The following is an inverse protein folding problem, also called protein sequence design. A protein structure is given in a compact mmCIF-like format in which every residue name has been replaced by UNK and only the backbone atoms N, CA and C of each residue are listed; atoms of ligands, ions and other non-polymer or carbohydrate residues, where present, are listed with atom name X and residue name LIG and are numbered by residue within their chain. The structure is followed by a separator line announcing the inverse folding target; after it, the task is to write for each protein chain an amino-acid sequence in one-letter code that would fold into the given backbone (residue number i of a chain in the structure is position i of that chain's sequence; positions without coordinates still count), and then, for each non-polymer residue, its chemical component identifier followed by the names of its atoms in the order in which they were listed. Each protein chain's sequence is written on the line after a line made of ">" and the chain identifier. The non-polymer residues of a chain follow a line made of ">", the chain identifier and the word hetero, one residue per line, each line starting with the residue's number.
data_IF_822134581525
#
_entry.id   IF_822134581525
#
_cell.length_a   1.000
_cell.length_b   1.000
_cell.length_c   1.000
_cell.angle_alpha   90.00
_cell.angle_beta   90.00
_cell.angle_gamma   90.00
#
_symmetry.space_group_name_H-M   'P 1'
#
loop_
_entity.id
_entity.type
_entity.pdbx_description
1 polymer ?
#
# COMPACT_ATOMS: atom_id res chain seq x y z
N UNK A 1 35.28 -6.90 44.26
CA UNK A 1 33.72 -7.06 44.11
C UNK A 1 33.94 -7.25 42.37
N UNK A 2 33.11 -8.16 42.24
CA UNK A 2 32.37 -8.71 40.61
C UNK A 2 31.90 -7.43 39.91
N UNK A 3 32.41 -7.27 39.06
CA UNK A 3 32.04 -6.45 38.22
C UNK A 3 30.76 -6.75 37.08
N UNK A 4 29.85 -6.23 37.09
CA UNK A 4 28.38 -7.04 36.33
C UNK A 4 28.77 -6.75 34.57
N UNK A 5 28.47 -7.56 34.03
CA UNK A 5 28.65 -7.90 32.96
C UNK A 5 27.34 -7.23 32.02
N UNK A 6 26.43 -6.83 32.31
CA UNK A 6 25.17 -6.37 31.48
C UNK A 6 24.86 -5.08 32.75
N UNK A 7 23.96 -4.31 32.09
CA UNK A 7 23.18 -3.11 32.25
C UNK A 7 21.66 -3.45 33.04
N UNK A 8 21.68 -4.82 32.60
CA UNK A 8 20.13 -5.52 32.79
C UNK A 8 18.79 -4.90 31.88
N UNK A 9 17.29 -5.50 31.99
CA UNK A 9 16.37 -4.92 31.78
C UNK A 9 16.38 -3.25 32.10
N UNK A 10 16.11 -2.43 31.16
CA UNK A 10 15.93 -0.86 31.70
C UNK A 10 14.48 -0.59 31.11
N UNK A 11 14.14 0.45 32.10
CA UNK A 11 12.99 1.21 31.87
C UNK A 11 12.91 1.92 30.90
N UNK A 12 11.91 2.01 29.93
CA UNK A 12 11.85 2.83 28.75
C UNK A 12 10.91 3.52 28.57
N UNK A 13 10.68 4.73 27.81
CA UNK A 13 9.62 5.31 27.83
C UNK A 13 8.42 4.61 26.61
N UNK A 14 7.01 4.45 27.10
CA UNK A 14 5.97 4.00 26.07
C UNK A 14 5.61 5.06 24.91
N UNK A 15 7.00 5.49 24.13
CA UNK A 15 6.90 6.18 22.84
C UNK A 15 7.10 5.63 21.60
N UNK A 16 7.39 5.73 20.30
CA UNK A 16 8.33 5.07 19.35
C UNK A 16 9.87 4.86 19.95
N UNK A 17 10.09 3.89 19.80
CA UNK A 17 11.50 3.74 19.46
C UNK A 17 12.29 4.36 18.45
N UNK A 18 13.67 5.23 18.87
CA UNK A 18 13.32 5.88 17.70
C UNK A 18 14.75 5.42 16.39
N UNK A 19 15.62 4.89 17.42
CA UNK A 19 16.73 3.97 16.88
C UNK A 19 16.07 3.13 15.88
N UNK A 20 16.37 2.52 14.74
CA UNK A 20 15.85 1.65 13.87
C UNK A 20 16.15 -0.01 14.50
N UNK A 21 17.49 -0.29 14.12
CA UNK A 21 18.27 -1.43 14.94
C UNK A 21 17.27 -2.02 16.49
N UNK A 22 17.12 -1.12 17.41
CA UNK A 22 16.37 -1.00 18.95
C UNK A 22 15.07 -1.38 18.68
N UNK A 23 14.49 -0.69 17.68
CA UNK A 23 13.01 -0.94 17.25
C UNK A 23 12.82 -2.41 16.74
N UNK A 24 13.48 -2.61 16.04
CA UNK A 24 13.11 -4.17 15.19
C UNK A 24 13.59 -4.86 16.77
N UNK A 25 14.57 -4.97 17.72
CA UNK A 25 14.55 -5.78 18.39
C UNK A 25 13.64 -6.06 19.77
N UNK A 26 13.26 -4.82 19.73
CA UNK A 26 11.46 -4.55 20.47
C UNK A 26 10.64 -5.00 20.00
N UNK A 27 10.11 -4.66 18.80
CA UNK A 27 9.38 -5.50 18.06
C UNK A 27 9.32 -7.14 18.47
N UNK A 28 10.57 -7.40 17.51
CA UNK A 28 10.52 -8.98 18.13
C UNK A 28 10.28 -9.86 19.42
N UNK A 29 11.01 -8.69 20.11
CA UNK A 29 10.78 -9.47 21.84
C UNK A 29 9.43 -9.01 22.65
N UNK A 30 8.55 -8.18 21.81
CA UNK A 30 7.50 -7.74 22.63
C UNK A 30 6.59 -8.64 21.95
N UNK A 31 6.62 -9.18 20.57
CA UNK A 31 5.48 -9.58 19.71
C UNK A 31 5.64 -11.11 20.13
N UNK A 32 6.81 -11.86 20.31
CA UNK A 32 6.74 -13.01 21.28
C UNK A 32 6.53 -12.93 22.49
N UNK A 33 6.67 -12.22 23.40
CA UNK A 33 6.27 -12.08 24.69
C UNK A 33 4.35 -11.59 24.82
N UNK A 34 4.32 -11.33 23.29
CA UNK A 34 2.28 -11.08 23.71
C UNK A 34 2.17 -12.51 22.84
N UNK A 35 2.61 -12.92 21.95
CA UNK A 35 2.20 -14.47 21.58
C UNK A 35 2.22 -15.48 22.62
N UNK A 36 3.07 -15.60 23.83
CA UNK A 36 3.10 -16.36 25.05
C UNK A 36 2.15 -15.78 25.74
N UNK A 37 1.64 -14.55 26.00
CA UNK A 37 0.71 -14.25 26.59
C UNK A 37 -0.81 -14.67 26.23
N UNK A 38 -0.72 -14.82 25.09
CA UNK A 38 -2.20 -15.28 24.10
C UNK A 38 -2.31 -16.73 24.59
N UNK A 39 -1.19 -17.60 24.48
CA UNK A 39 -1.64 -18.80 24.56
C UNK A 39 -1.78 -19.32 25.70
N UNK A 40 -1.03 -18.58 26.82
CA UNK A 40 -1.35 -18.71 28.68
C UNK A 40 -2.79 -18.64 28.47
N UNK A 41 -3.06 -17.50 27.50
CA UNK A 41 -4.37 -16.44 28.12
C UNK A 41 -5.31 -18.01 27.32
N UNK A 42 -5.24 -18.23 26.38
CA UNK A 42 -6.12 -19.76 25.52
C UNK A 42 -6.00 -20.66 26.32
N UNK A 43 -4.70 -21.21 26.88
CA UNK A 43 -5.02 -22.27 27.79
C UNK A 43 -5.64 -22.64 29.03
N UNK A 44 -5.39 -21.43 29.79
CA UNK A 44 -6.25 -20.95 31.16
C UNK A 44 -7.50 -20.58 30.80
N UNK A 45 -7.91 -19.97 30.13
CA UNK A 45 -9.17 -19.89 30.51
C UNK A 45 -10.54 -20.43 28.87
N UNK A 46 -9.94 -21.26 28.10
CA UNK A 46 -10.48 -21.77 26.88
C UNK A 46 -10.78 -20.78 26.22
N UNK A 47 -10.22 -19.16 26.09
CA UNK A 47 -10.68 -18.49 25.26
C UNK A 47 -9.68 -18.72 23.90
N UNK A 48 -10.80 -18.23 22.84
CA UNK A 48 -10.65 -17.77 21.61
C UNK A 48 -9.95 -16.67 21.34
N UNK A 49 -8.76 -16.67 20.60
CA UNK A 49 -8.13 -15.16 20.63
C UNK A 49 -7.35 -14.94 19.46
N UNK A 50 -7.25 -13.92 18.89
CA UNK A 50 -6.64 -14.00 17.57
C UNK A 50 -5.34 -12.33 17.59
N UNK A 51 -4.65 -12.10 17.26
CA UNK A 51 -3.75 -11.08 17.39
C UNK A 51 -2.56 -10.90 16.05
N UNK A 52 -3.06 -9.72 15.45
CA UNK A 52 -2.53 -9.28 13.68
C UNK A 52 -1.49 -8.14 14.71
N UNK A 53 -0.11 -7.99 13.98
CA UNK A 53 0.44 -6.59 13.76
C UNK A 53 1.09 -6.87 12.38
N UNK A 54 1.40 -5.65 11.79
CA UNK A 54 2.47 -5.39 11.09
C UNK A 54 4.17 -4.86 12.03
N UNK A 55 5.01 -5.30 10.94
CA UNK A 55 6.27 -5.12 10.67
C UNK A 55 6.88 -3.15 10.79
N UNK A 56 7.58 -2.65 10.63
CA UNK A 56 7.74 -1.87 10.29
C UNK A 56 8.42 -1.85 8.41
N UNK A 57 8.46 -2.68 8.37
CA UNK A 57 8.47 -3.34 7.20
C UNK A 57 7.39 -3.34 6.10
N UNK A 58 5.99 -3.43 6.74
CA UNK A 58 5.05 -3.99 6.46
C UNK A 58 4.19 -5.18 6.18
N UNK A 59 5.57 -6.14 7.10
CA UNK A 59 5.05 -7.43 7.14
C UNK A 59 4.30 -8.31 7.94
N UNK A 60 3.30 -8.74 7.86
CA UNK A 60 1.96 -9.17 8.90
C UNK A 60 2.71 -10.41 9.71
N UNK A 61 2.30 -10.69 10.46
CA UNK A 61 2.37 -11.33 12.16
C UNK A 61 0.99 -11.51 12.57
N UNK A 62 1.15 -12.65 12.45
CA UNK A 62 -0.61 -13.29 13.19
C UNK A 62 0.18 -13.95 14.43
N UNK A 63 -1.13 -14.33 15.70
CA UNK A 63 -1.56 -15.43 16.65
C UNK A 63 -2.91 -15.79 16.25
N UNK A 64 -3.11 -16.91 16.02
CA UNK A 64 -4.41 -17.41 16.94
C UNK A 64 -5.01 -18.71 16.83
N UNK A 65 -5.64 -18.64 17.63
CA UNK A 65 -6.30 -20.16 18.69
C UNK A 65 -7.51 -20.43 18.40
N UNK A 66 -8.34 -20.89 17.76
CA UNK A 66 -7.88 -22.05 17.45
C UNK A 66 -6.97 -21.79 15.71
N UNK A 67 -7.68 -20.60 14.81
CA UNK A 67 -7.14 -20.23 14.03
C UNK A 67 -6.93 -18.54 14.05
N UNK A 68 -6.34 -17.69 13.24
CA UNK A 68 -6.45 -16.29 13.31
C UNK A 68 -7.75 -15.91 12.31
N UNK A 69 -7.90 -16.48 11.05
CA UNK A 69 -8.97 -16.53 10.18
C UNK A 69 -9.93 -16.73 10.80
N UNK A 70 -10.16 -17.91 11.45
CA UNK A 70 -11.92 -18.57 11.81
C UNK A 70 -11.96 -17.61 13.44
N UNK A 71 -11.23 -16.76 13.95
CA UNK A 71 -11.05 -15.92 14.93
C UNK A 71 -11.44 -14.86 14.48
N UNK A 72 -11.32 -14.53 13.41
CA UNK A 72 -11.29 -13.01 12.40
C UNK A 72 -12.85 -13.46 11.51
N UNK A 73 -13.14 -14.19 11.27
CA UNK A 73 -14.60 -14.82 10.78
C UNK A 73 -15.45 -14.65 11.79
N UNK A 74 -15.34 -14.79 12.58
CA UNK A 74 -16.92 -15.01 13.65
C UNK A 74 -16.79 -13.77 14.52
N UNK A 75 -15.14 -13.26 14.88
CA UNK A 75 -15.83 -11.34 15.13
C UNK A 75 -16.61 -10.63 14.06
N UNK A 76 -16.04 -10.71 12.64
CA UNK A 76 -16.79 -10.26 11.42
C UNK A 76 -18.65 -10.61 11.38
N UNK A 77 -18.55 -11.45 11.78
CA UNK A 77 -20.22 -12.50 11.82
C UNK A 77 -20.54 -11.92 12.73
N UNK A 78 -20.47 -11.84 14.17
CA UNK A 78 -20.76 -11.08 15.78
C UNK A 78 -21.22 -9.77 14.76
N UNK A 79 -20.33 -8.78 14.70
CA UNK A 79 -20.55 -7.76 13.76
C UNK A 79 -21.74 -7.44 12.95
N UNK A 80 -22.01 -8.46 11.99
CA UNK A 80 -23.07 -8.31 11.40
C UNK A 80 -24.11 -8.79 11.96
N UNK A 81 -24.19 -9.66 12.84
CA UNK A 81 -25.66 -9.81 13.63
C UNK A 81 -26.16 -9.23 14.21
N UNK A 82 -24.86 -7.75 15.01
CA UNK A 82 -25.27 -6.88 16.24
C UNK A 82 -25.74 -5.53 15.44
N UNK A 83 -25.59 -5.69 14.27
CA UNK A 83 -26.21 -4.43 13.35
C UNK A 83 -27.68 -4.79 12.78
N UNK A 84 -27.69 -6.40 13.05
CA UNK A 84 -29.15 -6.66 12.46
C UNK A 84 -30.30 -6.37 13.42
N UNK A 85 -29.67 -6.87 14.65
CA UNK A 85 -30.65 -6.78 16.09
C UNK A 85 -30.64 -5.85 16.94
N UNK A 86 -30.12 -5.09 16.63
CA UNK A 86 -31.04 -3.16 16.81
C UNK A 86 -30.26 -2.83 18.08
N UNK A 87 -29.07 -3.10 18.76
CA UNK A 87 -28.36 -2.79 19.98
C UNK A 87 -26.95 -2.29 19.07
N UNK A 88 -27.14 -1.17 18.88
CA UNK A 88 -26.52 -0.51 17.88
C UNK A 88 -25.31 0.64 19.42
N UNK A 89 -24.22 -0.49 19.71
CA UNK A 89 -23.29 0.58 20.13
C UNK A 89 -22.34 1.07 19.22
N UNK A 90 -22.54 2.84 19.82
CA UNK A 90 -22.38 3.78 18.88
C UNK A 90 -20.89 4.07 18.12
N UNK A 91 -20.25 3.29 18.01
CA UNK A 91 -18.64 2.90 17.45
C UNK A 91 -18.97 1.97 15.75
N UNK A 92 -19.68 1.02 16.06
CA UNK A 92 -19.83 0.69 14.69
C UNK A 92 -21.02 1.33 13.94
N UNK A 93 -21.89 2.42 14.03
CA UNK A 93 -22.18 3.32 13.07
C UNK A 93 -21.33 4.35 12.51
N UNK A 94 -20.58 4.89 13.05
CA UNK A 94 -19.34 5.93 12.95
C UNK A 94 -18.65 5.18 11.82
N UNK A 95 -18.26 3.90 11.85
CA UNK A 95 -17.10 3.13 11.11
C UNK A 95 -17.90 2.51 9.64
N UNK A 96 -19.14 2.52 9.71
CA UNK A 96 -20.48 2.29 8.68
C UNK A 96 -20.63 3.49 8.03
N UNK A 97 -20.73 4.60 8.84
CA UNK A 97 -20.63 5.47 7.82
C UNK A 97 -19.47 5.79 7.11
N UNK A 98 -18.42 5.98 7.49
CA UNK A 98 -17.67 5.87 7.24
C UNK A 98 -16.79 5.41 5.79
N UNK A 99 -17.31 4.11 6.05
CA UNK A 99 -17.19 3.17 4.68
C UNK A 99 -18.21 3.94 3.54
N UNK A 100 -19.72 3.83 4.09
CA UNK A 100 -20.51 5.02 3.14
C UNK A 100 -19.68 6.25 2.52
N UNK A 101 -19.68 6.74 3.59
CA UNK A 101 -18.84 8.08 2.88
C UNK A 101 -17.45 7.70 1.91
N UNK A 102 -16.79 7.05 2.33
CA UNK A 102 -15.71 6.35 1.06
C UNK A 102 -16.12 5.92 -0.13
N UNK A 103 -16.95 5.33 -0.04
CA UNK A 103 -17.76 4.48 -1.33
C UNK A 103 -18.49 5.69 -1.68
N UNK A 104 -18.72 6.23 -1.43
CA UNK A 104 -19.73 7.35 -2.29
C UNK A 104 -18.61 8.27 -3.07
N UNK A 105 -17.28 9.11 -2.15
CA UNK A 105 -16.49 9.22 -2.90
C UNK A 105 -15.84 8.57 -3.98
N UNK A 106 -15.86 7.36 -4.00
CA UNK A 106 -15.26 6.97 -5.15
C UNK A 106 -15.88 7.06 -6.42
N UNK A 107 -17.36 6.40 -5.91
CA UNK A 107 -18.72 6.82 -6.91
C UNK A 107 -18.15 7.99 -7.40
N UNK A 108 -18.35 8.88 -7.32
CA UNK A 108 -18.20 10.33 -7.71
C UNK A 108 -17.22 10.37 -8.14
N UNK A 109 -15.22 9.64 -7.78
CA UNK A 109 -14.34 10.37 -8.93
C UNK A 109 -15.29 9.47 -9.79
N UNK A 110 -14.76 8.15 -9.84
CA UNK A 110 -15.70 7.02 -11.19
C UNK A 110 -16.29 7.85 -11.93
N UNK A 111 -17.58 8.52 -11.61
CA UNK A 111 -18.77 9.39 -12.51
C UNK A 111 -17.69 10.43 -13.07
N UNK A 112 -17.09 11.11 -12.88
CA UNK A 112 -16.44 12.30 -12.99
C UNK A 112 -15.42 11.99 -14.21
N UNK A 113 -14.84 11.04 -14.02
CA UNK A 113 -13.63 10.24 -14.86
C UNK A 113 -14.08 9.61 -16.18
N UNK A 114 -15.59 9.30 -15.93
CA UNK A 114 -16.03 8.54 -17.16
C UNK A 114 -16.47 9.55 -18.00
N UNK A 115 -17.14 10.87 -17.49
CA UNK A 115 -17.85 11.96 -17.74
C UNK A 115 -16.65 12.66 -18.70
N UNK A 116 -15.51 12.63 -17.96
CA UNK A 116 -14.21 13.51 -18.81
C UNK A 116 -13.86 12.40 -19.44
N UNK A 117 -13.76 11.08 -19.73
CA UNK A 117 -13.00 10.16 -20.79
C UNK A 117 -14.71 10.52 -21.96
N UNK A 118 -16.11 10.20 -21.87
CA UNK A 118 -16.45 10.86 -23.09
C UNK A 118 -16.46 12.24 -23.47
N UNK A 119 -16.33 13.16 -22.58
CA UNK A 119 -15.97 14.32 -23.04
C UNK A 119 -14.97 14.53 -24.16
N UNK A 120 -13.67 13.96 -24.01
CA UNK A 120 -12.30 13.69 -24.57
C UNK A 120 -12.76 12.60 -25.74
N UNK A 121 -13.56 11.73 -25.36
CA UNK A 121 -13.79 11.22 -26.83
C UNK A 121 -14.81 12.23 -28.23
N UNK A 122 -15.43 12.40 -27.45
CA UNK A 122 -16.63 13.23 -28.68
C UNK A 122 -15.45 14.63 -28.71
N UNK A 123 -14.55 14.81 -28.14
CA UNK A 123 -13.59 15.81 -28.74
C UNK A 123 -13.19 15.69 -29.75
N UNK A 124 -12.23 14.58 -29.76
CA UNK A 124 -12.09 13.21 -30.61
C UNK A 124 -12.34 13.33 -32.07
N UNK A 125 -13.93 12.72 -31.84
CA UNK A 125 -14.65 12.52 -33.29
C UNK A 125 -14.73 14.01 -33.61
N UNK A 126 -14.91 15.04 -33.50
CA UNK A 126 -15.52 16.42 -33.66
C UNK A 126 -13.99 17.07 -34.30
N UNK A 127 -13.09 16.67 -33.60
CA UNK A 127 -11.29 16.99 -34.47
C UNK A 127 -11.29 16.07 -35.65
N UNK A 128 -12.05 14.50 -35.29
CA UNK A 128 -11.73 14.06 -37.15
C UNK A 128 -12.74 14.23 -38.07
N UNK A 129 -13.86 14.82 -37.69
CA UNK A 129 -14.93 14.98 -38.78
C UNK A 129 -14.51 16.23 -39.36
N UNK A 130 -14.32 17.56 -38.48
CA UNK A 130 -13.18 18.68 -38.75
C UNK A 130 -12.13 18.56 -39.98
N UNK A 131 -11.25 17.74 -39.47
CA UNK A 131 -10.32 16.69 -40.82
C UNK A 131 -10.73 15.94 -41.79
N UNK A 132 -11.90 15.86 -42.05
CA UNK A 132 -12.48 14.49 -42.87
C UNK A 132 -13.42 15.87 -43.85
N UNK A 133 -14.02 17.06 -43.12
CA UNK A 133 -14.67 17.90 -44.25
C UNK A 133 -13.82 18.53 -44.76
N UNK A 134 -12.54 18.96 -44.97
CA UNK A 134 -11.66 19.81 -45.78
C UNK A 134 -12.13 21.29 -45.69
N UNK A 135 -13.00 21.69 -44.41
CA UNK A 135 -13.04 23.56 -44.22
C UNK A 135 -12.08 23.99 -43.62
N UNK A 136 -10.82 24.30 -44.45
CA UNK A 136 -10.04 25.40 -43.94
C UNK A 136 -11.24 26.62 -43.76
N UNK A 137 -10.21 27.37 -42.80
CA UNK A 137 -9.93 28.55 -42.17
C UNK A 137 -9.64 28.82 -40.45
N UNK A 138 -8.32 28.71 -40.07
CA UNK A 138 -7.68 28.98 -39.38
C UNK A 138 -6.51 29.76 -39.86
N UNK A 139 -6.21 30.97 -39.12
CA UNK A 139 -4.84 31.61 -39.59
C UNK A 139 -3.86 30.69 -39.69
N UNK A 140 -2.99 30.27 -40.54
CA UNK A 140 -1.89 29.80 -40.98
C UNK A 140 -0.96 30.57 -40.39
N UNK A 141 -0.30 30.50 -38.84
CA UNK A 141 0.89 30.91 -38.82
C UNK A 141 1.81 29.52 -39.52
N UNK A 142 2.26 29.59 -39.86
CA UNK A 142 3.39 28.76 -40.66
C UNK A 142 3.52 27.38 -40.17
N UNK A 143 3.51 26.69 -40.38
CA UNK A 143 4.13 25.33 -39.86
C UNK A 143 5.45 24.89 -39.78
N UNK A 144 5.87 25.92 -39.09
CA UNK A 144 7.55 26.02 -38.55
C UNK A 144 7.44 26.31 -37.25
N UNK A 145 6.18 27.18 -36.54
CA UNK A 145 6.23 27.13 -34.83
C UNK A 145 5.79 26.46 -34.11
N UNK A 146 5.15 25.05 -34.30
CA UNK A 146 5.18 24.04 -33.48
C UNK A 146 6.58 23.50 -32.71
N UNK A 147 6.42 23.99 -31.56
CA UNK A 147 7.79 23.86 -30.20
C UNK A 147 7.60 22.40 -30.27
N UNK A 148 7.11 21.30 -30.95
CA UNK A 148 6.88 19.85 -30.90
C UNK A 148 7.34 19.13 -32.12
N UNK A 149 7.43 20.33 -32.88
CA UNK A 149 8.18 19.81 -34.46
C UNK A 149 9.46 20.43 -34.47
N UNK A 150 9.68 21.57 -33.77
CA UNK A 150 11.55 21.97 -33.41
C UNK A 150 12.00 20.38 -33.55
N UNK A 151 13.00 19.94 -34.64
CA UNK A 151 13.90 19.25 -34.50
C UNK A 151 14.91 19.47 -33.62
N UNK A 152 15.23 18.91 -32.23
CA UNK A 152 16.20 19.32 -30.98
C UNK A 152 17.33 19.98 -31.72
N UNK A 153 17.62 21.22 -31.71
CA UNK A 153 19.30 21.25 -31.86
C UNK A 153 20.68 20.64 -31.01
N UNK A 154 19.88 19.62 -30.67
CA UNK A 154 20.93 18.87 -29.81
C UNK A 154 20.28 17.40 -29.90
N UNK A 155 20.42 17.49 -30.73
CA UNK A 155 20.57 15.24 -30.94
C UNK A 155 21.00 14.59 -29.93
N UNK A 156 22.58 15.42 -29.66
CA UNK A 156 22.91 14.94 -28.58
C UNK A 156 22.53 14.88 -27.26
N UNK A 157 21.73 15.70 -26.93
CA UNK A 157 20.91 15.99 -25.38
C UNK A 157 19.67 15.10 -25.26
N UNK A 158 18.91 15.35 -26.54
CA UNK A 158 17.96 14.26 -26.39
C UNK A 158 18.53 12.53 -26.50
N UNK A 159 19.80 12.40 -26.98
CA UNK A 159 20.47 10.85 -27.00
C UNK A 159 20.77 10.59 -25.71
N UNK A 160 21.38 12.11 -24.74
CA UNK A 160 22.21 12.18 -23.34
C UNK A 160 20.84 11.61 -22.67
N UNK A 161 19.77 12.23 -22.63
CA UNK A 161 18.39 11.87 -21.64
C UNK A 161 18.07 10.61 -22.00
N UNK A 162 18.17 9.99 -23.20
CA UNK A 162 17.26 8.85 -23.21
C UNK A 162 18.42 7.90 -22.73
N UNK A 163 19.84 8.15 -22.82
CA UNK A 163 21.01 7.14 -22.24
C UNK A 163 20.89 7.06 -20.88
N UNK A 164 20.58 8.45 -20.40
CA UNK A 164 20.00 8.40 -19.06
C UNK A 164 18.71 7.57 -18.50
N UNK A 165 17.74 7.90 -18.90
CA UNK A 165 16.59 7.03 -18.87
C UNK A 165 16.71 5.70 -18.60
N UNK A 166 17.60 5.38 -20.01
CA UNK A 166 17.79 3.36 -20.24
C UNK A 166 18.54 2.97 -19.13
N UNK A 167 19.84 4.09 -18.46
CA UNK A 167 20.46 4.02 -17.28
C UNK A 167 20.12 3.43 -15.49
N UNK A 168 18.50 4.57 -16.09
CA UNK A 168 18.20 4.46 -14.54
C UNK A 168 16.76 3.33 -14.38
N UNK A 169 16.38 2.93 -15.53
CA UNK A 169 15.33 1.88 -15.92
C UNK A 169 16.32 0.20 -16.02
N UNK A 170 17.85 0.05 -15.77
CA UNK A 170 18.07 -1.02 -15.49
C UNK A 170 18.82 -1.04 -14.27
N UNK A 171 18.72 0.25 -13.65
CA UNK A 171 19.00 0.40 -11.78
C UNK A 171 17.67 0.12 -11.35
N UNK A 172 17.03 0.01 -11.67
CA UNK A 172 15.59 -0.14 -11.38
C UNK A 172 15.04 -1.81 -11.35
N UNK A 173 15.85 -2.14 -12.73
CA UNK A 173 15.50 -3.72 -12.92
C UNK A 173 16.52 -4.58 -12.16
N UNK A 174 17.45 -4.06 -11.82
CA UNK A 174 18.67 -4.50 -10.91
C UNK A 174 17.72 -4.81 -9.29
N UNK A 175 17.20 -3.56 -8.63
CA UNK A 175 16.72 -3.20 -7.86
C UNK A 175 15.77 -4.28 -7.12
N UNK A 176 14.56 -4.29 -8.28
CA UNK A 176 13.78 -5.05 -8.44
C UNK A 176 13.96 -6.82 -8.40
N UNK A 177 15.02 -7.05 -9.08
CA UNK A 177 15.85 -8.63 -9.36
C UNK A 177 16.46 -8.65 -7.64
N UNK A 178 16.98 -7.80 -7.16
CA UNK A 178 17.71 -8.37 -5.68
C UNK A 178 16.61 -8.08 -4.81
N UNK A 179 15.58 -7.60 -4.70
CA UNK A 179 14.34 -7.44 -4.40
C UNK A 179 14.00 -8.99 -4.48
N UNK A 180 13.69 -9.87 -5.02
CA UNK A 180 13.16 -10.93 -5.42
C UNK A 180 14.46 -11.87 -5.21
N UNK A 181 15.54 -12.20 -5.40
CA UNK A 181 16.61 -12.87 -4.66
C UNK A 181 16.82 -13.05 -3.33
N UNK A 182 16.56 -11.62 -2.47
CA UNK A 182 16.54 -11.95 -1.39
C UNK A 182 15.45 -12.46 -0.62
N UNK A 183 14.14 -12.52 -1.23
CA UNK A 183 13.13 -13.58 -0.94
C UNK A 183 13.23 -15.06 -2.01
N UNK A 184 14.18 -15.38 -2.42
CA UNK A 184 14.63 -16.75 -3.03
C UNK A 184 15.77 -17.52 -2.41
N UNK A 185 16.19 -17.38 -1.81
CA UNK A 185 17.24 -18.29 -0.87
C UNK A 185 16.89 -18.62 0.64
N UNK A 186 15.49 -19.20 0.84
CA UNK A 186 15.13 -20.52 2.30
C UNK A 186 14.53 -21.23 1.44
N UNK A 187 14.85 -22.11 0.68
CA UNK A 187 14.03 -23.61 0.43
C UNK A 187 15.09 -24.31 -0.08
N UNK A 188 15.95 -24.93 0.49
CA UNK A 188 16.48 -26.07 -0.40
C UNK A 188 17.47 -26.73 0.54
N UNK A 189 16.71 -27.58 2.06
CA UNK A 189 17.07 -28.77 2.60
C UNK A 189 16.13 -29.91 3.67
N UNK A 190 16.36 -31.14 2.98
CA UNK A 190 16.01 -31.89 4.22
C UNK A 190 14.70 -32.42 3.71
N UNK A 191 14.57 -33.67 2.83
CA UNK A 191 14.27 -34.95 3.40
C UNK A 191 15.00 -35.86 2.03
#
# INVERSE_FOLDING_TARGET
>A
MREKKTKGKQKIKIRKVEKNGDRMVTFSKRRNGIYTKLAELTVLCGAETGFLVYSGAGKPYTFGSPSFIAVAERFLEINRRVVINGESSSSSAIVDAHKKVKVEELCKTFNNLMEEAEAEAERGKAVAAAKALGTSTLPVESDDDAWWKSDPDDKEEATRVLASFEEFYEKLCEVAVRRRRSFGCNGASTS
#
